data_IF_925811139056
#
_entry.id   IF_925811139056
#
_cell.length_a   1.000
_cell.length_b   1.000
_cell.length_c   1.000
_cell.angle_alpha   90.00
_cell.angle_beta   90.00
_cell.angle_gamma   90.00
#
_symmetry.space_group_name_H-M   'P 1'
#
loop_
_entity.id
_entity.type
_entity.pdbx_description
1 polymer ?
#
# COMPACT_ATOMS: atom_id res chain seq x y z
N UNK A 1 6.22 -10.96 -28.25
CA UNK A 1 7.20 -10.17 -27.99
C UNK A 1 6.37 -8.75 -28.36
N UNK A 2 6.39 -8.17 -26.59
CA UNK A 2 5.63 -6.74 -26.58
C UNK A 2 7.08 -5.96 -26.60
N UNK A 3 7.16 -4.85 -27.65
CA UNK A 3 7.85 -4.00 -27.57
C UNK A 3 7.03 -2.52 -27.24
N UNK A 4 7.55 -2.46 -25.71
CA UNK A 4 6.79 -1.46 -24.84
C UNK A 4 7.28 -0.50 -24.81
N UNK A 5 8.17 0.30 -25.92
CA UNK A 5 8.80 1.34 -26.62
C UNK A 5 7.39 1.85 -27.70
N UNK A 6 6.79 1.20 -28.14
CA UNK A 6 5.87 1.27 -29.56
C UNK A 6 4.31 0.97 -28.34
N UNK A 7 3.86 0.89 -27.69
CA UNK A 7 2.40 0.37 -27.49
C UNK A 7 1.24 1.26 -27.87
N UNK A 8 0.20 0.87 -28.36
CA UNK A 8 -0.65 1.78 -28.64
C UNK A 8 -1.18 1.85 -27.51
N UNK A 9 -2.57 2.91 -27.66
CA UNK A 9 -3.52 3.13 -26.71
C UNK A 9 -4.17 1.75 -26.27
N UNK A 10 -4.58 1.26 -27.30
CA UNK A 10 -5.37 0.10 -26.78
C UNK A 10 -4.52 -1.09 -26.05
N UNK A 11 -3.40 -1.50 -26.94
CA UNK A 11 -2.59 -2.42 -26.31
C UNK A 11 -2.15 -2.39 -24.89
N UNK A 12 -1.98 -0.76 -24.33
CA UNK A 12 -1.75 -0.69 -22.90
C UNK A 12 -2.61 -0.11 -22.47
N UNK A 13 -4.09 -0.01 -22.62
CA UNK A 13 -5.10 -0.70 -21.88
C UNK A 13 -5.14 -2.27 -21.63
N UNK A 14 -5.21 -2.67 -22.58
CA UNK A 14 -5.14 -4.32 -22.62
C UNK A 14 -3.78 -4.91 -21.61
N UNK A 15 -2.85 -4.20 -21.85
CA UNK A 15 -1.50 -4.29 -20.64
C UNK A 15 -2.22 -4.03 -19.09
N UNK A 16 -2.98 -2.71 -19.05
CA UNK A 16 -2.85 -2.10 -17.56
C UNK A 16 -4.00 -3.24 -16.95
N UNK A 17 -4.85 -3.56 -17.60
CA UNK A 17 -6.34 -5.17 -17.22
C UNK A 17 -5.31 -5.88 -16.90
N UNK A 18 -4.18 -6.47 -17.89
CA UNK A 18 -3.76 -8.20 -17.41
C UNK A 18 -2.92 -7.80 -16.10
N UNK A 19 -2.21 -6.93 -15.79
CA UNK A 19 -1.39 -6.46 -14.77
C UNK A 19 -2.94 -6.33 -13.75
N UNK A 20 -3.55 -5.64 -13.86
CA UNK A 20 -4.62 -5.38 -12.49
C UNK A 20 -5.31 -6.71 -11.99
N UNK A 21 -5.57 -7.86 -13.12
CA UNK A 21 -6.54 -8.26 -13.05
C UNK A 21 -5.54 -9.85 -12.42
N UNK A 22 -4.19 -9.54 -12.78
CA UNK A 22 -2.86 -10.78 -11.69
C UNK A 22 -2.84 -10.09 -10.83
N UNK A 23 -2.67 -8.81 -10.27
CA UNK A 23 -2.82 -8.44 -8.93
C UNK A 23 -3.42 -8.55 -8.03
N UNK A 24 -4.90 -8.40 -8.38
CA UNK A 24 -6.10 -8.00 -7.71
C UNK A 24 -6.08 -9.76 -7.25
N UNK A 25 -6.29 -11.01 -7.98
CA UNK A 25 -5.74 -12.27 -7.99
C UNK A 25 -4.92 -12.73 -7.34
N UNK A 26 -3.54 -11.84 -7.08
CA UNK A 26 -2.34 -12.69 -6.08
C UNK A 26 -2.90 -11.60 -5.04
N UNK A 27 -3.36 -10.59 -4.97
CA UNK A 27 -3.45 -10.01 -3.55
C UNK A 27 -4.85 -10.64 -2.90
N UNK A 28 -5.76 -10.92 -3.15
CA UNK A 28 -6.63 -11.95 -2.68
C UNK A 28 -6.16 -13.06 -2.39
N UNK A 29 -5.56 -14.07 -3.04
CA UNK A 29 -5.23 -15.30 -2.41
C UNK A 29 -4.38 -14.83 -1.22
N UNK A 30 -3.27 -14.36 -1.63
CA UNK A 30 -1.72 -14.16 -0.50
C UNK A 30 -2.74 -13.51 0.93
N UNK A 31 -3.41 -12.58 1.09
CA UNK A 31 -4.16 -12.07 1.65
C UNK A 31 -5.04 -13.29 2.68
N UNK A 32 -5.56 -13.41 2.35
CA UNK A 32 -7.00 -15.15 2.36
C UNK A 32 -5.49 -16.40 2.75
N UNK A 33 -4.82 -16.20 2.10
CA UNK A 33 -4.43 -17.03 2.75
C UNK A 33 -2.99 -17.10 4.19
N UNK A 34 -2.58 -15.93 3.97
CA UNK A 34 -2.29 -15.52 5.34
C UNK A 34 -3.06 -15.16 6.31
N UNK A 35 -4.66 -14.94 6.34
CA UNK A 35 -5.14 -15.10 7.06
C UNK A 35 -5.77 -16.46 7.83
N UNK A 36 -5.55 -17.05 7.44
CA UNK A 36 -5.73 -18.40 7.55
C UNK A 36 -5.50 -19.02 9.07
N UNK A 37 -6.84 -19.19 9.72
CA UNK A 37 -6.51 -19.74 11.21
C UNK A 37 -6.33 -21.43 11.57
N UNK A 38 -5.28 -21.91 10.37
CA UNK A 38 -4.90 -23.37 10.43
C UNK A 38 -3.68 -23.69 11.26
N UNK A 39 -3.01 -24.94 10.93
CA UNK A 39 -2.04 -25.41 11.59
C UNK A 39 -0.51 -25.42 10.90
N UNK A 40 -0.61 -24.08 10.06
CA UNK A 40 0.56 -23.45 9.53
C UNK A 40 0.40 -21.93 10.03
N UNK A 41 -0.24 -21.94 10.37
CA UNK A 41 -0.62 -20.44 11.29
C UNK A 41 -0.57 -19.19 10.39
N UNK A 42 -1.16 -17.94 11.50
CA UNK A 42 -1.77 -16.81 10.90
C UNK A 42 -0.62 -15.48 10.89
N UNK A 43 -0.31 -14.97 9.57
CA UNK A 43 0.74 -14.28 9.07
C UNK A 43 0.10 -12.92 8.49
N UNK A 44 -0.57 -12.36 9.78
CA UNK A 44 -1.28 -11.10 9.50
C UNK A 44 -0.03 -9.73 8.94
N UNK A 45 0.98 -9.50 9.46
CA UNK A 45 1.55 -8.68 9.50
C UNK A 45 2.31 -8.84 7.79
N UNK A 46 2.37 -10.40 7.29
CA UNK A 46 2.57 -10.26 5.85
C UNK A 46 1.85 -10.08 5.14
N UNK A 47 0.10 -10.55 4.98
CA UNK A 47 -0.98 -10.22 4.81
C UNK A 47 -0.76 -8.35 4.39
N UNK A 48 -0.22 -7.50 5.66
CA UNK A 48 -0.15 -5.94 5.43
C UNK A 48 0.59 -5.86 4.95
N UNK A 49 2.11 -6.15 5.08
CA UNK A 49 2.73 -5.33 3.82
C UNK A 49 2.76 -5.16 2.33
N UNK A 50 1.71 -6.57 2.21
CA UNK A 50 1.44 -6.59 0.77
C UNK A 50 0.90 -6.08 0.52
N UNK A 51 -0.74 -5.78 1.42
CA UNK A 51 -1.35 -4.91 0.64
C UNK A 51 -0.41 -3.50 0.59
N UNK A 52 0.33 -2.79 1.55
CA UNK A 52 1.23 -1.78 1.32
C UNK A 52 1.65 -1.57 0.20
N UNK A 53 2.56 -2.49 -0.15
CA UNK A 53 3.20 -2.61 -1.50
C UNK A 53 2.40 -2.55 -2.59
N UNK A 54 0.87 -3.17 -2.86
CA UNK A 54 0.39 -2.61 -3.66
C UNK A 54 -0.03 -1.81 -3.93
N UNK A 55 -0.32 -0.42 -2.61
CA UNK A 55 -0.65 1.04 -2.74
C UNK A 55 1.03 1.47 -3.46
N UNK A 56 1.97 0.99 -2.89
CA UNK A 56 3.01 2.00 -3.69
C UNK A 56 3.39 1.45 -5.14
N UNK A 57 3.16 -0.29 -5.76
CA UNK A 57 3.04 -0.51 -6.86
C UNK A 57 1.77 0.84 -8.10
N UNK A 58 1.04 0.76 -7.36
CA UNK A 58 -0.36 1.60 -7.96
C UNK A 58 0.21 2.99 -7.78
N UNK A 59 0.89 3.66 -6.68
CA UNK A 59 1.44 4.70 -6.75
C UNK A 59 2.61 5.33 -7.52
N UNK A 60 3.24 4.37 -7.97
CA UNK A 60 3.99 4.18 -9.09
C UNK A 60 3.48 4.35 -10.49
N UNK A 61 2.22 3.85 -10.97
CA UNK A 61 1.68 4.03 -12.14
C UNK A 61 1.03 4.92 -11.88
N UNK A 62 0.27 5.56 -10.79
CA UNK A 62 -0.55 6.39 -11.08
C UNK A 62 0.47 7.71 -11.63
N UNK A 63 1.04 7.82 -10.99
CA UNK A 63 2.68 8.54 -11.10
C UNK A 63 3.42 8.94 -12.34
N UNK A 64 3.17 7.59 -13.07
CA UNK A 64 4.20 7.18 -13.96
C UNK A 64 5.59 7.15 -13.45
N UNK A 65 6.08 6.38 -12.29
CA UNK A 65 7.38 6.74 -12.42
C UNK A 65 7.78 5.13 -11.07
N UNK A 66 8.46 3.99 -11.80
CA UNK A 66 8.30 3.18 -11.17
C UNK A 66 10.30 2.79 -10.58
N UNK A 67 11.22 3.95 -10.83
CA UNK A 67 12.28 4.14 -10.55
C UNK A 67 12.40 4.58 -9.39
N UNK A 68 13.64 4.96 -8.38
CA UNK A 68 14.11 6.24 -6.95
C UNK A 68 14.16 7.03 -7.75
N UNK A 69 15.04 7.03 -8.95
CA UNK A 69 15.25 8.45 -9.60
C UNK A 69 14.65 9.11 -11.00
N UNK A 70 13.82 9.86 -11.46
CA UNK A 70 13.43 10.30 -12.15
C UNK A 70 14.19 9.93 -13.84
N UNK A 71 13.48 10.77 -14.64
CA UNK A 71 14.80 10.74 -16.16
C UNK A 71 15.72 12.35 -16.25
N UNK A 72 15.58 12.60 -14.74
CA UNK A 72 16.50 13.96 -14.73
C UNK A 72 17.46 13.52 -13.33
N UNK A 73 17.54 12.27 -13.27
CA UNK A 73 18.00 11.50 -12.14
C UNK A 73 18.01 12.58 -10.39
N UNK A 74 16.58 12.94 -10.38
CA UNK A 74 16.15 13.73 -9.41
C UNK A 74 15.52 12.30 -8.32
N UNK A 75 15.28 12.61 -6.94
CA UNK A 75 14.90 11.56 -5.69
C UNK A 75 13.68 11.61 -6.38
N UNK A 76 12.92 10.02 -6.47
CA UNK A 76 11.22 10.42 -6.70
C UNK A 76 10.50 10.18 -5.31
N UNK A 77 9.54 10.66 -5.47
CA UNK A 77 9.08 11.07 -3.77
C UNK A 77 7.39 9.68 -3.61
N UNK A 78 7.97 8.74 -3.65
CA UNK A 78 7.49 7.45 -3.83
C UNK A 78 6.12 7.37 -3.13
N UNK A 79 6.74 7.82 -1.94
CA UNK A 79 5.13 8.11 -0.55
C UNK A 79 4.51 9.43 -0.92
N UNK A 80 4.82 10.17 -1.36
CA UNK A 80 3.71 11.02 -2.19
C UNK A 80 3.27 10.47 -3.25
N UNK A 81 3.34 10.06 -3.92
CA UNK A 81 2.78 9.15 -5.15
C UNK A 81 1.95 8.48 -4.70
N UNK A 82 2.35 7.50 -3.58
CA UNK A 82 1.13 6.52 -3.59
C UNK A 82 0.28 7.51 -2.43
N UNK A 83 0.27 8.26 -1.89
CA UNK A 83 -0.41 8.79 -1.20
C UNK A 83 -1.59 9.83 -2.12
N UNK A 84 -1.17 10.09 -3.36
CA UNK A 84 -1.91 10.91 -4.06
C UNK A 84 -2.90 9.61 -4.81
N UNK A 85 -1.97 8.84 -4.89
CA UNK A 85 -3.11 7.84 -5.55
C UNK A 85 -4.12 7.10 -4.47
N UNK A 86 -3.86 7.14 -3.68
CA UNK A 86 -4.94 6.82 -2.38
C UNK A 86 -6.07 7.84 -2.12
N UNK A 87 -5.64 8.94 -2.37
CA UNK A 87 -6.36 9.87 -1.97
C UNK A 87 -8.06 9.62 -3.53
N UNK A 88 -7.22 9.84 -3.97
CA UNK A 88 -8.06 10.07 -5.60
C UNK A 88 -8.86 8.40 -6.11
N UNK A 89 -8.61 7.33 -5.59
CA UNK A 89 -8.20 5.89 -6.39
C UNK A 89 -9.24 5.39 -4.79
N UNK A 90 -8.61 4.95 -3.42
CA UNK A 90 -8.86 4.83 -2.32
C UNK A 90 -10.61 5.66 -1.76
N UNK A 91 -10.36 6.78 -1.93
CA UNK A 91 -10.80 6.99 -1.41
C UNK A 91 -10.92 7.54 0.15
N UNK A 92 -9.63 7.62 0.92
CA UNK A 92 -9.83 7.68 2.09
C UNK A 92 -9.37 9.27 2.58
N UNK A 93 -9.86 9.21 3.45
CA UNK A 93 -9.50 10.65 4.21
C UNK A 93 -8.29 11.02 4.76
N UNK A 94 -7.53 12.20 3.98
CA UNK A 94 -5.91 12.65 4.52
C UNK A 94 -5.96 12.16 5.68
N UNK A 95 -6.56 11.86 6.97
CA UNK A 95 -5.74 11.64 8.06
C UNK A 95 -5.53 10.29 8.23
N UNK A 96 -6.48 9.59 7.90
CA UNK A 96 -6.10 8.17 7.41
C UNK A 96 -4.97 7.91 6.46
N UNK A 97 -4.75 8.52 5.23
CA UNK A 97 -3.57 8.30 4.51
C UNK A 97 -2.62 8.26 5.35
N UNK A 98 -2.31 9.85 6.04
CA UNK A 98 -1.16 10.26 6.47
C UNK A 98 -0.93 8.94 7.90
N UNK A 99 -1.49 8.88 8.41
CA UNK A 99 -1.47 7.68 9.36
C UNK A 99 -0.63 6.68 9.00
N UNK A 100 -1.35 5.88 7.96
CA UNK A 100 -0.78 4.72 7.24
C UNK A 100 0.53 4.60 6.95
N UNK A 101 0.81 5.99 6.54
CA UNK A 101 2.14 6.37 5.62
C UNK A 101 3.01 6.48 6.64
N UNK A 102 2.83 7.45 7.79
CA UNK A 102 3.45 7.34 9.24
C UNK A 102 4.04 5.57 9.63
N UNK A 103 3.32 4.72 9.67
CA UNK A 103 2.81 3.05 9.91
C UNK A 103 3.46 2.89 9.00
N UNK A 104 3.49 2.91 7.51
CA UNK A 104 4.85 2.47 6.65
C UNK A 104 6.03 2.91 6.54
N UNK A 105 6.29 4.45 7.23
CA UNK A 105 7.44 4.73 5.99
C UNK A 105 8.83 4.04 6.31
N UNK A 106 9.22 4.01 4.67
CA UNK A 106 10.53 3.43 4.53
C UNK A 106 11.86 2.92 5.55
N UNK A 107 11.61 2.85 6.86
CA UNK A 107 12.08 1.68 7.64
C UNK A 107 11.30 0.23 7.92
N UNK A 108 10.08 0.29 7.59
CA UNK A 108 9.14 -1.26 7.92
C UNK A 108 9.43 -1.90 6.43
N UNK A 109 10.14 -1.72 5.55
CA UNK A 109 10.34 -2.47 4.72
C UNK A 109 11.97 -3.53 4.95
N UNK A 110 12.38 -2.31 5.70
CA UNK A 110 14.08 -2.45 6.48
C UNK A 110 14.12 -3.06 7.71
N UNK A 111 13.17 -2.98 8.66
CA UNK A 111 13.11 -3.51 10.19
C UNK A 111 12.00 -4.55 9.94
N UNK A 112 10.72 -4.66 9.26
CA UNK A 112 9.93 -6.05 9.11
C UNK A 112 8.51 -5.11 10.29
N UNK A 113 8.49 -4.32 10.20
CA UNK A 113 7.48 -3.68 11.47
C UNK A 113 7.69 -2.33 11.41
N UNK A 114 6.14 -2.36 11.94
CA UNK A 114 5.75 -0.54 12.13
C UNK A 114 5.56 0.23 12.59
N UNK A 115 5.99 0.71 12.31
CA UNK A 115 6.34 1.80 14.04
C UNK A 115 5.25 1.36 14.86
N UNK A 116 5.44 1.60 16.39
CA UNK A 116 4.35 0.96 17.69
C UNK A 116 4.14 1.97 18.12
N UNK A 117 4.03 2.96 18.08
CA UNK A 117 3.65 4.50 18.30
C UNK A 117 4.30 5.41 17.66
N UNK A 118 3.30 6.49 17.63
CA UNK A 118 3.58 7.90 16.66
C UNK A 118 2.92 8.82 16.82
N UNK A 119 3.01 10.01 17.06
CA UNK A 119 2.52 11.21 17.38
C UNK A 119 1.74 11.48 15.95
N UNK A 120 0.24 12.06 16.51
CA UNK A 120 -0.59 12.73 15.10
C UNK A 120 -1.44 13.70 15.75
N UNK A 121 -1.52 14.73 15.46
CA UNK A 121 -2.52 15.78 15.91
C UNK A 121 -2.61 15.75 17.39
N UNK A 122 -1.28 15.96 18.37
CA UNK A 122 -1.29 15.87 19.54
C UNK A 122 -1.62 14.73 20.27
N UNK A 123 -1.93 13.38 19.77
CA UNK A 123 -2.50 12.36 20.03
C UNK A 123 -1.52 11.01 20.28
N UNK A 124 -1.02 10.37 21.36
CA UNK A 124 0.35 9.25 20.85
C UNK A 124 -1.10 7.90 20.06
N UNK A 125 -1.02 8.07 18.83
CA UNK A 125 -1.38 6.36 18.55
C UNK A 125 -0.51 5.45 18.36
N UNK A 126 -1.23 4.58 19.08
CA UNK A 126 -0.46 3.10 18.74
C UNK A 126 -1.64 2.41 16.97
N UNK A 127 -1.00 1.05 16.96
CA UNK A 127 -2.30 0.65 15.66
C UNK A 127 -2.35 -1.13 16.44
N UNK A 128 -3.37 -1.49 15.93
CA UNK A 128 -4.12 -2.90 15.96
C UNK A 128 -4.52 -3.49 14.83
N UNK A 129 -4.26 -4.68 14.46
CA UNK A 129 -4.83 -5.63 13.91
C UNK A 129 -6.27 -6.04 14.39
N UNK A 130 -7.19 -5.81 13.45
CA UNK A 130 -9.05 -5.95 14.49
C UNK A 130 -9.36 -6.76 13.47
N UNK A 131 -9.73 -7.75 13.57
CA UNK A 131 -10.17 -9.46 12.64
C UNK A 131 -12.14 -9.58 13.37
N UNK A 132 -12.01 -8.32 14.31
CA UNK A 132 -13.62 -9.05 14.55
C UNK A 132 -14.47 -7.50 14.03
N UNK A 133 -14.50 -6.75 13.86
CA UNK A 133 -15.05 -5.77 13.35
C UNK A 133 -14.41 -4.72 12.57
N UNK A 134 -14.87 -5.26 10.94
CA UNK A 134 -14.81 -4.07 9.91
C UNK A 134 -15.20 -2.56 10.09
N UNK A 135 -16.06 -2.13 10.91
CA UNK A 135 -16.46 -0.95 11.07
C UNK A 135 -16.17 0.17 11.34
N UNK A 136 -14.63 -0.46 12.38
CA UNK A 136 -13.86 0.08 12.74
C UNK A 136 -12.58 0.54 11.72
N UNK A 137 -12.28 -0.30 11.21
CA UNK A 137 -11.73 0.00 9.85
C UNK A 137 -11.49 1.39 9.38
N UNK A 138 -9.58 1.94 9.64
CA UNK A 138 -9.06 3.24 9.85
C UNK A 138 -9.92 3.87 10.56
N UNK A 139 -10.29 3.90 11.44
CA UNK A 139 -10.91 4.49 12.51
C UNK A 139 -9.20 4.78 13.68
N UNK A 140 -9.71 6.07 14.37
CA UNK A 140 -8.73 6.26 15.52
C UNK A 140 -9.79 6.46 16.72
N UNK A 141 -9.20 5.42 17.03
CA UNK A 141 -10.29 5.16 18.66
C UNK A 141 -9.40 5.40 20.16
N UNK A 142 -9.73 5.96 20.58
CA UNK A 142 -9.33 5.80 22.33
C UNK A 142 -9.11 4.80 22.51
N UNK A 143 -7.88 4.42 23.49
CA UNK A 143 -7.26 3.28 23.88
C UNK A 143 -9.00 3.16 25.63
N UNK A 144 -8.81 1.65 25.66
CA UNK A 144 -9.61 1.38 26.46
C UNK A 144 -9.08 1.43 27.67
N UNK A 145 -9.42 2.22 28.42
CA UNK A 145 -9.11 1.57 30.43
C UNK A 145 -8.50 0.36 30.86
N UNK A 146 -8.86 -0.46 30.01
CA UNK A 146 -8.68 -1.77 30.12
C UNK A 146 -8.00 -2.46 29.69
N UNK A 147 -7.03 -1.83 28.41
CA UNK A 147 -5.78 -2.33 27.64
C UNK A 147 -4.87 -1.91 28.40
N UNK A 148 -4.01 -2.77 28.29
CA UNK A 148 -2.10 -2.56 28.69
C UNK A 148 -1.70 -1.59 27.71
N UNK A 149 -1.05 -1.13 28.09
CA UNK A 149 0.18 -0.18 27.05
C UNK A 149 1.19 -1.00 26.70
N UNK A 150 1.17 -2.15 27.31
CA UNK A 150 2.08 -3.10 26.72
C UNK A 150 1.97 -3.41 25.51
N UNK A 151 3.02 -3.29 24.35
CA UNK A 151 3.13 -4.17 23.10
C UNK A 151 4.27 -5.45 23.11
N UNK A 152 3.59 -6.59 22.59
CA UNK A 152 4.82 -7.22 22.52
C UNK A 152 5.82 -7.22 20.94
N UNK A 153 6.55 -7.13 21.11
CA UNK A 153 7.90 -6.89 20.50
C UNK A 153 8.82 -8.35 20.61
N UNK A 154 8.61 -8.98 19.76
CA UNK A 154 9.45 -10.44 19.88
C UNK A 154 8.75 -11.06 21.19
N UNK A 155 9.86 -11.83 21.60
CA UNK A 155 9.49 -12.44 22.58
C UNK A 155 9.59 -11.58 24.18
N UNK A 156 9.99 -10.36 23.84
CA UNK A 156 9.59 -9.45 24.73
C UNK A 156 8.46 -8.58 24.97
N UNK A 157 8.30 -8.12 26.13
CA UNK A 157 6.37 -6.92 26.44
C UNK A 157 7.18 -5.71 27.20
N UNK A 158 7.11 -4.76 25.68
CA UNK A 158 7.51 -3.54 25.88
C UNK A 158 6.32 -2.35 26.55
N UNK A 159 6.10 -2.18 27.95
CA UNK A 159 5.49 -0.61 28.11
C UNK A 159 5.41 0.51 27.47
N UNK A 160 4.38 0.67 26.27
CA UNK A 160 4.44 2.02 25.66
C UNK A 160 3.29 3.07 25.58
N UNK A 161 3.17 4.27 25.98
CA UNK A 161 2.63 5.12 26.34
C UNK A 161 1.67 5.79 24.91
N UNK A 162 0.85 5.48 24.67
CA UNK A 162 -0.38 5.87 23.86
C UNK A 162 -1.34 5.94 24.36
N UNK A 163 -2.90 6.98 23.72
CA UNK A 163 -3.71 7.49 24.15
C UNK A 163 -4.94 6.60 23.39
N UNK A 164 -4.59 6.70 22.06
CA UNK A 164 -5.45 5.93 20.65
C UNK A 164 -4.99 4.84 19.95
N UNK A 165 -5.97 4.13 19.59
CA UNK A 165 -5.24 3.32 18.48
C UNK A 165 -5.85 3.65 17.56
N UNK A 166 -5.12 2.91 15.93
CA UNK A 166 -5.69 3.11 14.38
C UNK A 166 -5.79 1.51 14.11
N UNK A 167 -6.90 1.45 13.88
CA UNK A 167 -7.45 -0.03 13.52
C UNK A 167 -7.35 -0.19 11.91
N UNK A 168 -6.80 -1.20 11.78
CA UNK A 168 -6.44 -1.92 10.41
C UNK A 168 -7.50 -3.19 10.52
N UNK A 169 -8.15 -3.97 9.59
CA UNK A 169 -9.08 -4.64 9.16
C UNK A 169 -8.47 -5.26 7.64
N UNK A 170 -7.34 -6.14 7.62
CA UNK A 170 -6.82 -6.35 6.53
C UNK A 170 -7.40 -7.03 5.19
N UNK A 171 -8.44 -7.58 5.43
CA UNK A 171 -9.37 -7.93 4.40
C UNK A 171 -10.33 -6.57 3.96
N UNK A 172 -10.53 -6.21 4.98
CA UNK A 172 -10.99 -4.64 3.88
C UNK A 172 -10.12 -3.41 3.50
N UNK A 173 -8.78 -3.68 3.70
CA UNK A 173 -8.50 -2.92 3.14
C UNK A 173 -7.81 -3.73 1.78
N UNK A 174 -7.69 -5.13 1.31
CA UNK A 174 -7.43 -5.77 0.36
C UNK A 174 -8.47 -5.43 -0.70
N UNK A 175 -9.69 -5.80 0.15
CA UNK A 175 -10.39 -5.20 -0.94
C UNK A 175 -10.98 -3.47 -1.05
N UNK A 176 -10.73 -2.62 -0.38
CA UNK A 176 -10.22 -1.48 -1.21
C UNK A 176 -9.13 -1.18 -1.99
N UNK A 177 -7.95 -1.55 -1.77
CA UNK A 177 -7.07 -1.82 -2.91
C UNK A 177 -7.34 -2.38 -4.23
N UNK A 178 -8.15 -3.72 -4.24
CA UNK A 178 -8.88 -4.36 -5.39
C UNK A 178 -9.65 -2.93 -6.04
N UNK A 179 -10.75 -3.11 -5.22
CA UNK A 179 -11.85 -1.96 -6.01
C UNK A 179 -11.16 -0.49 -6.15
N UNK A 180 -9.69 0.04 -5.80
CA UNK A 180 -9.25 1.28 -6.50
C UNK A 180 -8.49 0.66 -7.58
N UNK A 181 -8.16 -0.24 -7.63
CA UNK A 181 -7.16 -1.27 -8.94
C UNK A 181 -8.12 -0.87 -10.05
N UNK A 182 -9.62 -1.32 -9.79
CA UNK A 182 -10.65 -1.57 -10.91
C UNK A 182 -11.01 0.43 -11.21
N UNK A 183 -11.10 1.00 -10.21
CA UNK A 183 -11.19 2.36 -10.29
C UNK A 183 -10.26 3.51 -10.98
N UNK A 184 -9.04 2.52 -11.38
CA UNK A 184 -7.72 3.25 -11.74
C UNK A 184 -8.08 3.04 -13.35
N UNK A 185 -8.18 1.49 -13.43
CA UNK A 185 -8.24 1.27 -15.04
C UNK A 185 -10.13 1.68 -15.48
N UNK A 186 -10.58 2.33 -15.27
CA UNK A 186 -12.06 2.74 -15.50
C UNK A 186 -11.36 4.31 -15.98
N UNK A 187 -10.67 4.91 -15.05
CA UNK A 187 -9.74 6.34 -15.09
C UNK A 187 -8.95 6.28 -16.62
N UNK A 188 -8.31 5.23 -16.37
CA UNK A 188 -7.16 5.13 -17.45
C UNK A 188 -7.82 4.79 -19.16
N UNK A 189 -8.93 4.37 -19.15
CA UNK A 189 -9.51 4.52 -20.43
C UNK A 189 -10.12 6.14 -20.67
N UNK A 190 -10.27 6.80 -20.26
CA UNK A 190 -10.75 7.70 -20.25
C UNK A 190 -10.22 9.26 -20.20
N UNK A 191 -8.54 9.09 -19.58
CA UNK A 191 -7.60 9.79 -19.45
C UNK A 191 -6.59 9.65 -19.84
N UNK A 192 -5.80 10.38 -21.03
CA UNK A 192 -4.86 10.36 -21.71
C UNK A 192 -3.94 10.44 -21.09
N UNK A 193 -4.05 11.94 -20.09
CA UNK A 193 -2.74 11.82 -19.45
C UNK A 193 -2.45 10.32 -18.64
N UNK A 194 -3.42 10.11 -17.90
CA UNK A 194 -3.02 8.91 -16.69
C UNK A 194 -2.25 8.06 -17.53
N UNK A 195 -2.99 7.71 -19.16
CA UNK A 195 -2.68 6.64 -19.73
C UNK A 195 -1.10 6.67 -20.20
N UNK A 196 -0.63 7.92 -20.38
CA UNK A 196 0.80 8.20 -20.65
C UNK A 196 1.50 7.84 -18.96
N UNK A 197 0.93 8.66 -18.43
CA UNK A 197 1.75 7.93 -17.12
C UNK A 197 1.84 6.39 -16.95
N UNK A 198 1.20 5.54 -16.91
CA UNK A 198 0.84 4.04 -17.29
C UNK A 198 2.28 3.64 -18.02
N UNK A 199 2.07 3.99 -19.12
CA UNK A 199 2.91 3.90 -20.17
C UNK A 199 4.55 3.66 -19.47
N UNK A 200 4.33 5.03 -18.96
CA UNK A 200 5.85 5.16 -18.36
C UNK A 200 6.59 4.42 -17.65
N UNK A 201 5.88 4.38 -16.39
CA UNK A 201 5.82 3.30 -15.43
C UNK A 201 6.17 2.02 -15.59
N UNK A 202 5.29 1.62 -16.53
CA UNK A 202 5.65 -0.06 -16.83
C UNK A 202 6.95 -0.72 -18.06
N UNK A 203 7.06 0.62 -18.51
CA UNK A 203 8.54 1.07 -18.58
C UNK A 203 9.85 1.21 -18.25
N UNK A 204 9.73 1.96 -17.44
CA UNK A 204 10.62 2.03 -16.16
C UNK A 204 10.65 -0.01 -15.30
N UNK A 205 9.20 -0.27 -14.63
CA UNK A 205 9.41 -0.78 -14.26
C UNK A 205 10.07 -2.82 -14.81
N UNK A 206 9.27 -2.52 -16.14
CA UNK A 206 9.58 -3.78 -16.48
C UNK A 206 10.46 -4.02 -17.86
N UNK A 207 11.20 -2.93 -18.86
CA UNK A 207 12.09 -2.85 -19.34
C UNK A 207 13.42 -2.39 -19.10
N UNK A 208 13.32 -1.32 -18.01
CA UNK A 208 14.60 -0.45 -18.14
C UNK A 208 16.06 -1.01 -16.83
N UNK A 209 16.52 -2.30 -17.44
CA UNK A 209 17.45 -3.04 -16.70
C UNK A 209 18.80 -1.41 -16.47
N UNK A 210 19.13 -0.36 -16.36
CA UNK A 210 20.09 0.43 -15.40
C UNK A 210 21.42 -0.77 -15.00
N UNK A 211 22.40 -1.34 -15.76
CA UNK A 211 23.23 -1.95 -15.10
C UNK A 211 24.19 -0.27 -15.37
N UNK A 212 24.69 0.21 -14.92
CA UNK A 212 25.26 1.02 -14.89
C UNK A 212 26.56 0.37 -13.86
N UNK A 213 27.40 -0.50 -14.90
CA UNK A 213 29.08 -0.85 -13.93
C UNK A 213 29.69 0.68 -13.48
N UNK A 214 29.83 0.84 -12.35
CA UNK A 214 31.27 1.34 -11.70
C UNK A 214 32.46 0.17 -12.16
#
# INVERSE_FOLDING_TARGET
>A
MFNLEKITDDQAIGLAQAIVNDKTKNLRFDVNRCMMKDSEGNAPLSALLYCFAMIDFMGALYAGQGGKKDMNNKNVDTSNNAKKMSLQFLGYEYDSIEIIWQMFRHKTIHVSMPETVFEFDNRRISWELNDDNKANHLQILPRSITESGIIPIGNTRINLEYDHKFVIHIETLSNDIIKSMHKYLDALEKDKALLGKFKAAVHEIYVVKRVVKK
#
